data_IF_175953848475
#
_entry.id   IF_175953848475
#
_cell.length_a   1.000
_cell.length_b   1.000
_cell.length_c   1.000
_cell.angle_alpha   90.00
_cell.angle_beta   90.00
_cell.angle_gamma   90.00
#
_symmetry.space_group_name_H-M   'P 1'
#
loop_
_entity.id
_entity.type
_entity.pdbx_description
1 polymer ?
#
# COMPACT_ATOMS: atom_id res chain seq x y z
N UNK A 1 -0.79 -14.64 5.34
CA UNK A 1 -1.95 -13.66 5.85
C UNK A 1 -3.10 -13.54 4.60
N UNK A 2 -3.69 -13.80 4.37
CA UNK A 2 -4.58 -13.67 3.88
C UNK A 2 -5.20 -12.03 3.84
N UNK A 3 -5.44 -11.52 2.88
CA UNK A 3 -6.23 -9.83 2.94
C UNK A 3 -6.79 -9.69 1.90
N UNK A 4 -8.16 -8.58 2.17
CA UNK A 4 -9.21 -8.45 1.22
C UNK A 4 -8.36 -7.38 0.55
N UNK A 5 -8.15 -7.58 -0.75
CA UNK A 5 -8.09 -6.35 -1.92
C UNK A 5 -9.54 -5.69 -2.42
N UNK A 6 -9.31 -4.74 -2.51
CA UNK A 6 -10.81 -3.76 -2.42
C UNK A 6 -11.72 -4.21 -4.11
N UNK A 7 -12.39 -5.35 -4.15
CA UNK A 7 -13.25 -5.98 -4.90
C UNK A 7 -14.39 -5.37 -5.17
N UNK A 8 -15.38 -4.58 -4.46
CA UNK A 8 -16.73 -3.62 -4.66
C UNK A 8 -17.52 -3.09 -4.08
N UNK A 9 -17.85 -2.22 -4.69
CA UNK A 9 -18.03 -0.56 -3.73
C UNK A 9 -19.55 -1.41 -2.80
N UNK A 10 -20.07 -2.76 -2.81
CA UNK A 10 -21.38 -2.36 -2.08
C UNK A 10 -20.81 -4.07 -1.19
N UNK A 11 -20.32 -4.60 -1.23
CA UNK A 11 -20.06 -6.38 -0.51
C UNK A 11 -19.52 -6.42 0.75
N UNK A 12 -19.01 -4.72 1.28
CA UNK A 12 -17.49 -5.26 2.43
C UNK A 12 -18.45 -5.60 3.58
N UNK A 13 -19.71 -5.28 3.74
CA UNK A 13 -20.09 -5.79 5.26
C UNK A 13 -21.45 -6.93 5.06
N UNK A 14 -21.13 -7.35 4.07
CA UNK A 14 -21.34 -8.72 3.98
C UNK A 14 -21.07 -9.62 5.17
N UNK A 15 -22.42 -10.13 5.81
CA UNK A 15 -21.64 -10.71 7.07
C UNK A 15 -20.90 -12.13 6.60
N UNK A 16 -20.89 -12.72 5.36
CA UNK A 16 -20.41 -13.32 4.47
C UNK A 16 -19.04 -13.10 4.94
N UNK A 17 -18.16 -11.93 4.42
CA UNK A 17 -16.91 -12.18 4.46
C UNK A 17 -16.20 -12.33 6.03
N UNK A 18 -16.78 -12.10 6.76
CA UNK A 18 -16.15 -12.29 8.12
C UNK A 18 -16.67 -13.40 8.56
N UNK A 19 -17.74 -14.56 8.49
CA UNK A 19 -17.62 -15.34 8.80
C UNK A 19 -16.81 -16.60 7.81
N UNK A 20 -16.46 -16.17 6.41
CA UNK A 20 -15.31 -17.28 5.66
C UNK A 20 -14.12 -16.74 5.98
N UNK A 21 -13.70 -15.75 6.94
CA UNK A 21 -12.52 -15.36 7.28
C UNK A 21 -12.25 -16.37 8.59
N UNK A 22 -13.30 -16.22 9.39
CA UNK A 22 -12.99 -16.83 10.91
C UNK A 22 -13.15 -18.27 10.27
N UNK A 23 -13.91 -18.59 9.45
CA UNK A 23 -14.19 -19.93 9.09
C UNK A 23 -11.99 -20.78 8.96
N UNK A 24 -11.72 -20.13 8.02
CA UNK A 24 -10.29 -20.44 7.37
C UNK A 24 -9.47 -20.22 8.75
N UNK A 25 -9.71 -19.42 9.84
CA UNK A 25 -9.23 -19.49 11.63
C UNK A 25 -9.28 -21.02 11.86
N UNK A 26 -10.95 -21.31 12.07
CA UNK A 26 -10.69 -22.02 12.76
C UNK A 26 -10.68 -23.28 12.05
N UNK A 27 -10.17 -23.71 10.52
CA UNK A 27 -9.54 -24.60 10.27
C UNK A 27 -8.49 -24.62 10.20
N UNK A 28 -7.44 -23.81 10.42
CA UNK A 28 -6.47 -23.60 10.59
C UNK A 28 -5.82 -23.01 9.37
N UNK A 29 -6.82 -22.61 8.51
CA UNK A 29 -5.76 -22.36 6.91
C UNK A 29 -5.44 -20.98 7.14
N UNK A 30 -5.50 -20.28 8.30
CA UNK A 30 -4.54 -19.26 8.38
C UNK A 30 -4.62 -18.60 9.67
N UNK A 31 -3.73 -17.61 10.58
CA UNK A 31 -3.59 -17.13 11.97
C UNK A 31 -4.71 -16.21 12.01
N UNK A 32 -4.68 -15.49 10.97
CA UNK A 32 -5.26 -13.85 11.40
C UNK A 32 -5.73 -13.42 9.45
N UNK A 33 -6.31 -12.50 9.17
CA UNK A 33 -6.56 -11.87 8.22
C UNK A 33 -6.47 -10.32 8.40
N UNK A 34 -6.33 -9.99 7.35
CA UNK A 34 -6.40 -8.48 7.31
C UNK A 34 -6.89 -7.43 5.87
N UNK A 35 -6.95 -6.69 6.00
CA UNK A 35 -7.62 -5.22 4.82
C UNK A 35 -6.61 -5.46 3.49
N UNK A 36 -6.69 -4.34 2.91
CA UNK A 36 -5.93 -3.65 1.96
C UNK A 36 -6.58 -2.73 0.98
N UNK A 37 -6.15 -1.77 1.13
CA UNK A 37 -6.79 -0.59 0.04
C UNK A 37 -8.22 0.00 1.10
N UNK A 38 -8.54 -0.37 2.27
CA UNK A 38 -9.30 0.21 2.60
C UNK A 38 -9.36 1.19 3.31
N UNK A 39 -10.25 2.48 3.73
CA UNK A 39 -10.67 3.87 4.12
C UNK A 39 -10.82 3.10 5.64
N UNK A 40 -10.17 4.44 6.50
CA UNK A 40 -10.50 4.15 8.05
C UNK A 40 -11.33 3.83 8.37
N UNK A 41 -12.68 4.42 7.70
CA UNK A 41 -13.97 4.09 8.63
C UNK A 41 -14.31 2.37 8.06
N UNK A 42 -13.52 2.09 7.22
CA UNK A 42 -14.16 0.76 6.63
C UNK A 42 -13.77 -0.38 7.53
N UNK A 43 -12.33 -0.30 8.17
CA UNK A 43 -11.56 -1.06 8.93
C UNK A 43 -12.25 -0.71 10.21
N UNK A 44 -12.74 0.55 10.35
CA UNK A 44 -13.30 0.46 12.10
C UNK A 44 -14.66 0.08 12.48
N UNK A 45 -15.63 -0.05 10.57
CA UNK A 45 -16.59 -0.67 10.97
C UNK A 45 -16.54 -1.98 10.92
N UNK A 46 -15.66 -2.86 9.94
CA UNK A 46 -15.25 -4.18 10.03
C UNK A 46 -15.11 -4.22 11.26
N UNK A 47 -14.29 -3.55 12.26
CA UNK A 47 -13.93 -4.64 13.71
C UNK A 47 -15.32 -4.07 14.71
N UNK A 48 -15.77 -3.27 14.78
CA UNK A 48 -17.26 -3.37 14.67
C UNK A 48 -18.21 -4.55 14.63
N UNK A 49 -18.29 -4.75 13.22
CA UNK A 49 -19.29 -5.82 12.65
C UNK A 49 -18.78 -7.20 13.34
N UNK A 50 -17.15 -7.44 13.35
CA UNK A 50 -17.19 -8.32 14.07
C UNK A 50 -16.99 -9.21 15.30
N UNK A 51 -16.73 -7.79 16.07
CA UNK A 51 -17.06 -7.58 17.47
C UNK A 51 -18.14 -8.23 17.70
N UNK A 52 -19.57 -7.48 17.42
CA UNK A 52 -20.85 -7.36 17.13
C UNK A 52 -21.52 -9.00 17.21
N UNK A 53 -20.38 -9.94 15.92
CA UNK A 53 -21.15 -11.16 16.07
C UNK A 53 -19.83 -12.43 16.49
N UNK A 54 -18.86 -11.58 17.67
CA UNK A 54 -18.35 -12.11 18.11
C UNK A 54 -16.81 -13.45 17.46
N UNK A 55 -16.46 -12.57 16.63
CA UNK A 55 -15.76 -13.09 16.00
C UNK A 55 -14.51 -12.64 15.83
N UNK A 56 -12.95 -12.80 14.89
CA UNK A 56 -11.96 -11.98 14.76
C UNK A 56 -11.85 -10.86 14.10
N UNK A 57 -11.98 -10.11 13.97
CA UNK A 57 -11.63 -8.65 13.16
C UNK A 57 -10.50 -8.68 12.17
N UNK A 58 -10.35 -8.03 11.58
CA UNK A 58 -8.94 -7.31 10.68
C UNK A 58 -8.00 -6.84 11.89
N UNK A 59 -6.80 -7.87 11.52
CA UNK A 59 -5.45 -6.97 12.63
C UNK A 59 -4.34 -6.14 11.95
N UNK A 60 -4.33 -5.92 10.76
CA UNK A 60 -3.33 -5.43 9.76
C UNK A 60 -4.10 -4.94 8.33
N UNK A 61 -3.50 -3.81 7.93
CA UNK A 61 -3.99 -3.05 6.72
C UNK A 61 -2.52 -3.01 5.90
N UNK A 62 -2.79 -3.65 4.64
CA UNK A 62 -2.21 -3.15 3.61
C UNK A 62 -2.27 -2.04 2.46
N UNK A 63 -1.93 -0.61 2.71
CA UNK A 63 -2.05 0.22 1.69
C UNK A 63 -0.48 0.73 1.11
N UNK A 64 -0.54 1.35 -0.19
CA UNK A 64 0.67 2.08 -0.35
C UNK A 64 0.64 2.75 0.37
N UNK A 65 2.08 2.84 0.27
CA UNK A 65 2.71 3.89 1.33
C UNK A 65 4.28 4.22 0.19
N UNK A 66 4.23 5.56 0.08
CA UNK A 66 5.68 5.90 -0.54
C UNK A 66 6.04 7.61 -0.09
N UNK A 67 6.83 8.01 -0.53
CA UNK A 67 7.16 9.36 -0.48
C UNK A 67 6.59 10.18 -1.35
N UNK A 68 5.75 9.48 -2.45
CA UNK A 68 4.50 10.60 -3.46
C UNK A 68 3.09 9.94 -2.95
N UNK A 69 3.27 8.87 -1.83
CA UNK A 69 1.86 8.59 -1.33
C UNK A 69 1.54 7.93 -0.17
N UNK A 70 1.19 9.25 0.61
CA UNK A 70 1.04 9.95 1.90
C UNK A 70 0.20 9.35 2.81
N UNK A 71 -1.06 10.07 2.65
CA UNK A 71 -2.20 10.84 2.85
C UNK A 71 -2.90 9.40 3.95
N UNK A 72 -2.86 8.56 3.50
CA UNK A 72 -3.67 7.53 4.31
C UNK A 72 -3.36 6.69 5.06
N UNK A 73 -2.22 6.34 5.32
CA UNK A 73 -0.92 6.04 6.42
C UNK A 73 -0.70 6.91 7.09
N UNK A 74 -0.16 8.45 7.04
CA UNK A 74 0.37 9.40 7.73
C UNK A 74 -1.15 10.05 8.53
N UNK A 75 -2.18 10.14 7.64
CA UNK A 75 -3.19 10.99 8.34
C UNK A 75 -3.88 10.21 8.35
N UNK A 76 -4.67 9.58 7.52
CA UNK A 76 -6.45 8.88 7.90
C UNK A 76 -6.14 7.79 8.80
N UNK A 77 -4.84 6.72 9.43
CA UNK A 77 -4.17 6.01 10.00
C UNK A 77 -3.73 6.32 11.11
N UNK A 78 -3.41 7.83 11.11
CA UNK A 78 -3.09 8.14 12.74
C UNK A 78 -3.68 8.03 13.65
N UNK A 79 -5.10 8.12 13.71
CA UNK A 79 -5.86 7.36 15.20
C UNK A 79 -5.94 6.50 15.71
N UNK A 80 -5.53 5.26 14.29
CA UNK A 80 -5.06 3.69 14.85
C UNK A 80 -4.54 3.69 15.20
N UNK A 81 -2.82 4.22 14.83
CA UNK A 81 -1.57 4.15 15.38
C UNK A 81 -1.52 4.50 16.98
N UNK A 82 -1.91 5.91 17.11
CA UNK A 82 -2.11 6.20 18.66
C UNK A 82 -3.07 5.74 19.40
N UNK A 83 -4.03 5.40 18.92
CA UNK A 83 -4.76 4.47 20.46
C UNK A 83 -4.68 2.79 20.52
N UNK A 84 -5.22 2.72 21.66
CA UNK A 84 -4.58 1.39 22.29
C UNK A 84 -5.90 0.22 21.77
N UNK A 85 -6.43 0.09 20.60
CA UNK A 85 -7.13 -0.13 19.50
C UNK A 85 -6.31 -0.97 18.68
N UNK A 86 -5.15 -0.13 18.20
CA UNK A 86 -4.25 -0.23 17.37
C UNK A 86 -4.30 -1.08 15.97
N UNK A 87 -3.41 -0.60 15.00
CA UNK A 87 -3.06 -1.04 13.64
C UNK A 87 -2.04 -1.80 13.15
N UNK A 88 -1.68 -3.32 12.56
CA UNK A 88 -1.09 -3.45 12.20
C UNK A 88 -0.71 -3.02 10.82
N UNK A 89 0.47 -2.76 9.77
CA UNK A 89 0.46 -1.87 8.28
C UNK A 89 1.85 -2.89 8.37
N UNK A 90 1.47 -2.99 7.23
CA UNK A 90 2.55 -3.84 5.92
C UNK A 90 2.07 -3.07 4.53
N UNK A 91 2.80 -2.13 4.18
CA UNK A 91 2.93 -1.73 3.31
C UNK A 91 3.21 -1.51 1.74
N UNK A 92 3.14 -1.61 0.59
CA UNK A 92 3.39 -1.85 -0.45
C UNK A 92 3.59 -0.85 -1.72
N UNK A 93 4.42 -0.95 -2.51
CA UNK A 93 4.86 0.03 -3.51
C UNK A 93 6.45 1.12 -2.83
N UNK A 94 6.77 0.89 -1.97
CA UNK A 94 7.79 1.71 -1.33
C UNK A 94 8.62 2.36 -2.23
N UNK A 95 8.60 1.92 -3.48
CA UNK A 95 9.58 2.75 -4.27
C UNK A 95 8.90 3.45 -5.87
N UNK A 96 7.71 2.90 -5.48
CA UNK A 96 6.27 3.65 -6.54
C UNK A 96 6.99 2.82 -8.09
N UNK A 97 6.72 1.70 -8.26
CA UNK A 97 7.07 0.97 -9.05
C UNK A 97 8.13 1.26 -9.88
N UNK A 98 9.25 1.61 -8.54
CA UNK A 98 10.26 1.58 -9.12
C UNK A 98 10.82 3.28 -9.53
N UNK A 99 10.31 3.85 -9.48
CA UNK A 99 10.34 5.51 -9.87
C UNK A 99 11.31 6.03 -8.68
N UNK A 100 11.02 5.52 -7.77
CA UNK A 100 12.13 5.72 -6.63
C UNK A 100 13.50 5.11 -6.12
N UNK A 101 13.95 4.74 -7.12
CA UNK A 101 15.20 4.35 -7.47
C UNK A 101 15.98 5.64 -8.56
N UNK A 102 15.47 6.15 -9.47
CA UNK A 102 16.51 6.62 -10.18
C UNK A 102 16.46 6.16 -11.52
N UNK A 103 15.82 5.20 -11.11
CA UNK A 103 16.49 4.29 -12.94
C UNK A 103 15.96 4.90 -14.18
N UNK A 104 15.08 5.58 -13.46
CA UNK A 104 13.60 6.01 -15.16
C UNK A 104 13.83 7.49 -15.66
N UNK A 105 15.18 7.99 -14.63
CA UNK A 105 15.32 9.76 -14.77
C UNK A 105 15.51 10.10 -16.48
N UNK A 106 16.09 9.32 -17.05
CA UNK A 106 16.67 9.08 -18.31
C UNK A 106 15.63 8.62 -19.81
N UNK A 107 14.59 7.92 -19.16
CA UNK A 107 13.56 7.43 -19.91
C UNK A 107 13.84 6.12 -19.64
N UNK A 108 12.81 5.17 -19.94
CA UNK A 108 12.41 3.62 -19.37
C UNK A 108 13.10 2.71 -19.67
N UNK A 109 14.14 2.32 -18.89
CA UNK A 109 15.20 1.07 -19.74
C UNK A 109 14.77 0.05 -19.86
N UNK A 110 14.92 -0.82 -20.98
CA UNK A 110 14.39 -2.51 -21.64
C UNK A 110 15.00 -3.08 -20.12
N UNK A 111 14.02 -4.40 -20.16
CA UNK A 111 13.68 -5.32 -18.80
C UNK A 111 13.85 -4.66 -17.75
N UNK A 112 13.13 -3.64 -17.33
CA UNK A 112 12.61 -2.79 -16.68
C UNK A 112 11.07 -3.30 -16.21
N UNK A 113 10.71 -3.27 -14.93
CA UNK A 113 9.13 -3.85 -14.76
C UNK A 113 7.99 -2.77 -15.86
N UNK A 114 8.39 -1.49 -16.08
CA UNK A 114 7.80 -0.47 -16.70
C UNK A 114 7.72 -0.96 -18.18
N UNK A 115 9.00 -1.33 -18.86
CA UNK A 115 8.72 -1.85 -20.07
C UNK A 115 8.05 -3.13 -20.36
N UNK A 116 7.95 -3.68 -19.45
CA UNK A 116 6.77 -5.12 -19.51
C UNK A 116 5.83 -4.44 -20.35
N UNK A 117 5.29 -5.52 -21.72
CA UNK A 117 4.45 -5.74 -22.35
C UNK A 117 2.69 -6.44 -21.73
N UNK A 118 2.52 -5.22 -20.52
CA UNK A 118 1.12 -5.75 -19.71
C UNK A 118 0.22 -4.69 -19.82
N UNK A 119 -0.65 -4.27 -19.22
CA UNK A 119 -1.81 -3.51 -19.62
C UNK A 119 -1.97 -2.82 -18.65
N UNK A 120 -1.24 -3.02 -17.12
CA UNK A 120 -1.45 -2.22 -16.21
C UNK A 120 0.16 -1.85 -16.36
N UNK A 121 1.15 -2.41 -16.89
CA UNK A 121 2.11 -1.47 -16.92
C UNK A 121 2.36 -0.16 -17.73
N UNK A 122 1.55 -0.31 -19.07
CA UNK A 122 1.63 -0.01 -19.97
C UNK A 122 0.86 1.65 -19.80
N UNK A 123 -0.50 1.39 -18.62
CA UNK A 123 -0.55 2.25 -17.49
C UNK A 123 0.41 3.16 -16.87
N UNK A 124 0.90 2.04 -16.40
CA UNK A 124 1.95 3.21 -15.01
C UNK A 124 2.87 4.04 -15.97
N UNK A 125 3.00 3.18 -17.05
CA UNK A 125 4.63 3.76 -18.07
C UNK A 125 3.61 5.25 -18.58
N UNK A 126 2.49 5.26 -18.71
CA UNK A 126 2.18 6.71 -19.59
C UNK A 126 1.70 7.79 -18.58
N UNK A 127 1.36 6.77 -17.07
CA UNK A 127 1.60 8.31 -15.75
C UNK A 127 2.81 8.50 -15.76
N UNK A 128 4.43 8.06 -15.80
CA UNK A 128 5.66 8.44 -15.48
C UNK A 128 6.15 9.20 -16.95
N UNK A 129 5.28 8.82 -17.86
CA UNK A 129 5.83 10.00 -19.16
C UNK A 129 4.95 10.83 -18.94
N UNK A 130 3.49 11.27 -18.35
CA UNK A 130 3.34 12.44 -18.24
C UNK A 130 3.93 13.65 -17.47
N UNK A 131 3.18 14.54 -17.92
CA UNK A 131 3.62 16.18 -17.23
C UNK A 131 4.35 15.69 -15.72
N UNK A 132 2.78 15.53 -14.75
CA UNK A 132 3.24 15.17 -13.91
C UNK A 132 3.87 13.82 -13.13
N UNK A 133 4.62 12.86 -14.05
CA UNK A 133 5.09 11.91 -13.90
C UNK A 133 6.63 12.47 -14.29
N UNK A 134 7.01 13.70 -14.74
CA UNK A 134 8.31 14.50 -15.11
C UNK A 134 8.66 14.89 -13.90
N UNK A 135 7.42 15.86 -13.23
CA UNK A 135 7.52 16.56 -12.34
C UNK A 135 7.99 15.85 -10.82
N UNK A 136 7.22 14.07 -10.42
CA UNK A 136 7.58 13.45 -9.84
C UNK A 136 9.48 13.04 -10.23
N UNK A 137 9.85 12.73 -11.45
CA UNK A 137 11.47 12.47 -11.86
C UNK A 137 12.24 13.52 -11.47
N UNK A 138 12.11 14.71 -11.39
CA UNK A 138 12.89 16.08 -10.79
C UNK A 138 12.65 15.82 -9.68
N UNK A 139 11.39 15.63 -8.63
CA UNK A 139 11.97 15.25 -7.25
C UNK A 139 12.80 14.23 -6.63
N UNK A 140 12.56 12.99 -7.81
CA UNK A 140 13.58 12.00 -7.48
C UNK A 140 14.83 12.51 -7.96
N UNK A 141 15.52 13.09 -8.52
CA UNK A 141 16.61 13.81 -8.91
C UNK A 141 17.37 14.45 -7.76
N UNK A 142 16.49 15.32 -7.07
CA UNK A 142 16.75 16.29 -6.36
C UNK A 142 16.75 14.91 -5.17
N UNK A 143 16.26 14.02 -4.64
CA UNK A 143 16.53 13.47 -3.53
C UNK A 143 17.65 12.38 -3.93
N UNK A 144 17.76 12.32 -4.95
CA UNK A 144 19.12 11.49 -5.04
C UNK A 144 20.65 12.31 -4.79
N UNK A 145 20.27 13.89 -4.74
CA UNK A 145 21.53 14.68 -4.32
C UNK A 145 21.79 14.31 -3.01
N UNK A 146 20.46 14.28 -2.03
CA UNK A 146 20.27 13.96 -0.60
C UNK A 146 21.27 12.67 -0.47
N UNK A 147 20.59 12.01 -1.28
CA UNK A 147 21.44 10.34 -0.64
C UNK A 147 22.59 9.99 -1.21
N UNK A 148 23.25 10.68 -2.09
CA UNK A 148 24.54 11.11 -2.17
C UNK A 148 25.47 11.52 -1.12
N UNK A 149 24.96 12.66 -0.39
CA UNK A 149 25.24 12.97 0.76
C UNK A 149 25.20 12.46 2.02
N UNK A 150 23.96 11.64 1.89
CA UNK A 150 24.37 10.44 3.00
C UNK A 150 25.15 9.17 3.10
N UNK A 151 25.84 9.00 1.76
CA UNK A 151 26.47 7.79 1.33
C UNK A 151 25.81 6.89 1.10
N UNK A 152 24.33 7.33 0.57
CA UNK A 152 23.37 5.74 0.54
C UNK A 152 22.80 6.02 -1.26
N UNK A 153 22.10 5.48 -1.82
CA UNK A 153 20.72 5.03 -3.14
C UNK A 153 20.01 6.31 -2.80
N UNK A 154 19.26 6.40 -3.68
CA UNK A 154 18.32 7.20 -3.74
C UNK A 154 16.67 5.88 -3.39
N UNK A 155 17.04 4.55 -3.85
CA UNK A 155 16.51 3.74 -3.38
C UNK A 155 16.16 3.84 -1.72
N UNK A 156 17.35 3.32 -1.25
CA UNK A 156 17.89 3.60 0.24
C UNK A 156 17.44 4.38 0.74
N UNK A 157 17.39 5.53 0.28
CA UNK A 157 16.94 6.97 1.19
C UNK A 157 15.48 6.84 1.28
N UNK A 158 14.82 6.26 0.20
CA UNK A 158 13.20 6.30 -0.17
C UNK A 158 12.78 5.04 0.64
N UNK A 159 13.39 3.98 1.32
CA UNK A 159 12.89 2.76 2.01
C UNK A 159 12.88 3.20 3.57
N UNK A 160 14.25 4.11 3.50
CA UNK A 160 14.11 4.41 5.51
C UNK A 160 13.49 5.56 5.94
N UNK A 161 13.14 6.36 4.98
CA UNK A 161 12.43 7.47 5.10
C UNK A 161 10.54 6.68 5.64
#
# INVERSE_FOLDING_TARGET
MQSIRQISPNGWFHPTVFTAFNFCIDKGMCFYWGTSEWGAWQIDSARRVAADLKLVGPVVEQPQYNCFHRERVEKEYDNFYKSDLGLGTTTWSPLDSGVLTGKYNNGIPDGTRLAMDDSLMKRIRSQVESEEGKIKIEKVRKMTKVAERLGCTVAQLALAW
#
